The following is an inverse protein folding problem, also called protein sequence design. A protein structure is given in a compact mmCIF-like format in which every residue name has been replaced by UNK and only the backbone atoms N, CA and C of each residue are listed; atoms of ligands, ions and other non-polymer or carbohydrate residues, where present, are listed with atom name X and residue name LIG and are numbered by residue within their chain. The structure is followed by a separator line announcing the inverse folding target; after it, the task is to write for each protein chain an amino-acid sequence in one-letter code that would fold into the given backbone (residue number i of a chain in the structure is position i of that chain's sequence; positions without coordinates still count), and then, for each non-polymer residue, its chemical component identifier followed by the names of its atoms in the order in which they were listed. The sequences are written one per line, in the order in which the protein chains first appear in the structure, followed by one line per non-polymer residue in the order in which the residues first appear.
data_IF_554085583668
#
_entry.id   IF_554085583668
#
_cell.length_a   1.000
_cell.length_b   1.000
_cell.length_c   1.000
_cell.angle_alpha   90.00
_cell.angle_beta   90.00
_cell.angle_gamma   90.00
#
_symmetry.space_group_name_H-M   'P 1'
#
loop_
_entity.id
_entity.type
_entity.pdbx_description
1 polymer ?
#
# COMPACT_ATOMS: atom_id res chain seq x y z
N UNK A 1 -22.96 6.67 1.75
CA UNK A 1 -22.10 5.78 2.79
C UNK A 1 -20.27 6.58 2.39
N UNK A 2 -19.48 5.96 3.72
CA UNK A 2 -18.43 6.15 3.21
C UNK A 2 -17.15 4.84 3.37
N UNK A 3 -16.34 4.62 2.45
CA UNK A 3 -15.99 3.27 2.33
C UNK A 3 -14.33 3.58 2.35
N UNK A 4 -13.95 2.65 2.56
CA UNK A 4 -11.62 2.85 3.09
C UNK A 4 -11.70 1.86 2.01
N UNK A 5 -10.70 2.21 1.36
CA UNK A 5 -9.81 1.75 0.19
C UNK A 5 -8.52 1.39 0.43
N UNK A 6 -7.96 0.67 0.66
CA UNK A 6 -6.39 0.08 0.96
C UNK A 6 -6.08 -0.13 -0.19
N UNK A 7 -4.70 0.64 -0.94
CA UNK A 7 -4.01 -0.07 -1.74
C UNK A 7 -2.38 0.78 -1.38
N UNK A 8 -1.17 0.30 -2.19
CA UNK A 8 0.12 0.08 -1.96
C UNK A 8 0.14 1.10 -1.23
N UNK A 9 -0.13 2.70 -2.08
CA UNK A 9 -0.11 4.13 -1.35
C UNK A 9 -0.28 4.20 -0.26
N UNK A 10 -1.61 3.71 0.48
CA UNK A 10 -2.17 3.47 1.53
C UNK A 10 -3.70 3.19 1.83
N UNK A 11 -4.43 4.07 3.13
CA UNK A 11 -5.97 3.81 3.04
C UNK A 11 -6.76 5.23 2.41
N UNK A 12 -7.40 4.81 1.56
CA UNK A 12 -7.91 6.21 1.08
C UNK A 12 -9.86 6.33 1.70
N UNK A 13 -10.24 7.24 1.30
CA UNK A 13 -11.69 7.77 1.95
C UNK A 13 -12.40 7.91 0.80
N UNK A 14 -13.31 6.88 0.90
CA UNK A 14 -14.27 7.57 -0.48
C UNK A 14 -15.35 7.70 -0.55
N UNK A 15 -16.36 8.61 -0.80
CA UNK A 15 -17.80 9.25 -0.61
C UNK A 15 -18.11 8.71 -1.74
N UNK A 16 -19.59 7.56 -1.75
CA UNK A 16 -20.92 7.20 -2.48
C UNK A 16 -21.69 7.08 -1.67
N UNK A 17 -23.03 6.53 -2.60
CA UNK A 17 -24.12 6.65 -2.05
C UNK A 17 -24.58 4.81 -2.11
N UNK A 18 -25.29 4.68 -1.31
CA UNK A 18 -26.03 3.40 -1.34
C UNK A 18 -25.95 2.63 -2.15
N UNK A 19 -27.06 3.16 -2.99
CA UNK A 19 -27.48 3.75 -4.15
C UNK A 19 -27.30 3.31 -5.10
N UNK A 20 -25.71 3.62 -5.26
CA UNK A 20 -24.93 3.58 -6.69
C UNK A 20 -24.22 2.13 -7.10
N UNK A 21 -24.44 1.91 -8.50
CA UNK A 21 -23.80 0.38 -8.95
C UNK A 21 -22.54 0.48 -8.57
N UNK A 22 -22.23 -0.58 -8.97
CA UNK A 22 -20.69 -1.17 -8.26
C UNK A 22 -19.46 -0.79 -9.03
N UNK A 23 -20.08 -0.22 -10.58
CA UNK A 23 -19.19 0.22 -11.51
C UNK A 23 -18.81 1.90 -11.52
N UNK A 24 -19.60 2.52 -10.53
CA UNK A 24 -19.52 3.88 -10.00
C UNK A 24 -18.38 4.09 -9.07
N UNK A 25 -18.39 2.78 -7.98
CA UNK A 25 -17.77 2.59 -7.04
C UNK A 25 -16.23 2.60 -7.65
N UNK A 26 -16.27 1.88 -8.88
CA UNK A 26 -14.27 2.11 -9.74
C UNK A 26 -14.13 3.72 -10.13
N UNK A 27 -15.12 3.90 -10.17
CA UNK A 27 -14.96 5.29 -11.26
C UNK A 27 -14.59 6.31 -10.17
N UNK A 28 -14.88 6.18 -8.79
CA UNK A 28 -14.59 7.15 -7.49
C UNK A 28 -13.26 7.06 -7.42
N UNK A 29 -13.07 5.09 -7.12
CA UNK A 29 -11.79 4.55 -6.81
C UNK A 29 -10.61 5.30 -7.66
N UNK A 30 -10.77 5.03 -9.19
CA UNK A 30 -9.58 5.51 -9.95
C UNK A 30 -9.67 6.91 -9.88
N UNK A 31 -10.37 7.87 -9.73
CA UNK A 31 -10.31 8.78 -9.55
C UNK A 31 -9.63 9.58 -8.00
N UNK A 32 -10.22 8.93 -6.93
CA UNK A 32 -9.84 9.53 -5.47
C UNK A 32 -8.39 9.32 -5.17
N UNK A 33 -7.73 7.55 -6.01
CA UNK A 33 -6.24 7.29 -5.63
C UNK A 33 -5.99 7.93 -6.91
N UNK A 34 -6.33 8.95 -8.06
CA UNK A 34 -5.61 9.14 -9.35
C UNK A 34 -4.36 7.76 -10.24
N UNK A 35 -5.16 6.82 -10.19
CA UNK A 35 -4.80 5.90 -10.88
C UNK A 35 -5.09 5.88 -12.42
N UNK A 36 -4.33 5.26 -12.78
CA UNK A 36 -3.58 5.28 -14.54
C UNK A 36 -4.33 4.78 -15.73
N UNK A 37 -4.95 3.51 -14.72
CA UNK A 37 -5.53 2.85 -15.71
C UNK A 37 -6.67 2.18 -14.43
N UNK A 38 -7.79 1.00 -15.64
CA UNK A 38 -8.79 0.10 -14.47
C UNK A 38 -8.63 -1.19 -14.54
N UNK A 39 -7.49 -1.63 -14.78
CA UNK A 39 -6.91 -2.66 -14.64
C UNK A 39 -6.40 -3.59 -13.32
N UNK A 40 -7.24 -3.07 -11.97
CA UNK A 40 -7.50 -3.19 -10.85
C UNK A 40 -8.83 -3.82 -10.27
N UNK A 41 -8.57 -4.84 -9.64
CA UNK A 41 -10.22 -5.61 -8.69
C UNK A 41 -9.82 -4.77 -7.17
N UNK A 42 -10.82 -4.91 -7.02
CA UNK A 42 -11.39 -4.53 -5.68
C UNK A 42 -12.07 -5.64 -4.58
N UNK A 43 -12.07 -6.27 -3.20
CA UNK A 43 -11.91 -7.70 -2.55
C UNK A 43 -12.39 -6.88 -1.08
N UNK A 44 -13.25 -7.48 -0.55
CA UNK A 44 -13.85 -6.89 0.52
C UNK A 44 -12.83 -7.46 1.99
N UNK A 45 -12.15 -8.92 1.27
CA UNK A 45 -11.24 -9.03 2.52
C UNK A 45 -9.71 -9.16 2.75
N UNK A 46 -8.87 -9.32 3.25
CA UNK A 46 -7.49 -8.99 2.77
C UNK A 46 -6.75 -10.06 2.81
N UNK A 47 -7.08 -10.94 3.01
CA UNK A 47 -7.05 -12.31 2.12
C UNK A 47 -7.16 -12.09 0.57
N UNK A 48 -8.36 -11.39 -0.47
CA UNK A 48 -8.50 -11.48 -1.61
C UNK A 48 -9.62 -12.53 -2.27
N UNK A 49 -10.59 -13.40 -1.37
CA UNK A 49 -11.60 -13.91 -1.61
C UNK A 49 -12.54 -13.78 -2.02
N UNK A 50 -12.78 -12.40 -1.70
CA UNK A 50 -14.42 -11.97 -2.04
C UNK A 50 -13.84 -10.72 -2.96
N UNK A 51 -14.21 -11.07 -4.30
CA UNK A 51 -14.19 -10.06 -5.33
C UNK A 51 -15.36 -9.30 -5.60
N UNK A 52 -15.02 -7.75 -5.44
CA UNK A 52 -16.73 -7.17 -6.44
C UNK A 52 -16.25 -6.59 -7.59
N UNK A 53 -17.27 -7.40 -8.19
CA UNK A 53 -17.25 -7.52 -9.17
C UNK A 53 -17.86 -5.86 -9.72
N UNK A 54 -17.38 -5.57 -11.00
CA UNK A 54 -17.64 -3.77 -11.90
C UNK A 54 -18.75 -4.41 -12.43
N UNK A 55 -20.05 -3.78 -11.90
CA UNK A 55 -21.38 -4.18 -12.58
C UNK A 55 -21.89 -3.06 -12.50
N UNK A 56 -22.63 -2.73 -14.00
CA UNK A 56 -23.91 -1.26 -14.10
C UNK A 56 -25.14 -1.24 -13.74
N UNK A 57 -25.64 -2.70 -13.17
CA UNK A 57 -26.52 -2.89 -12.73
C UNK A 57 -26.65 -3.38 -11.34
N UNK A 58 -25.88 -3.67 -10.71
CA UNK A 58 -25.05 -4.30 -9.19
C UNK A 58 -25.06 -2.83 -8.47
N UNK A 59 -25.95 -2.88 -7.55
CA UNK A 59 -26.15 -1.67 -6.08
C UNK A 59 -25.17 -2.07 -5.53
N UNK A 60 -24.32 -1.28 -4.94
CA UNK A 60 -23.54 -1.63 -3.61
C UNK A 60 -24.04 -2.12 -2.36
N UNK A 61 -25.58 -2.04 -1.53
CA UNK A 61 -26.36 -1.99 -1.11
C UNK A 61 -26.06 -3.79 -1.47
N UNK A 62 -26.53 -4.54 -2.20
CA UNK A 62 -26.81 -6.11 -2.73
C UNK A 62 -25.24 -6.38 -2.64
N UNK A 63 -24.17 -5.76 -2.85
CA UNK A 63 -22.72 -6.18 -2.16
C UNK A 63 -22.74 -6.39 -0.81
N UNK A 64 -23.86 -6.46 -0.39
CA UNK A 64 -23.62 -5.81 1.58
C UNK A 64 -22.25 -5.18 2.11
N UNK A 65 -22.14 -4.18 0.94
CA UNK A 65 -21.10 -2.88 1.95
C UNK A 65 -21.88 -2.14 2.59
N UNK A 66 -21.24 -1.49 3.47
CA UNK A 66 -21.53 -0.42 4.56
C UNK A 66 -20.42 0.56 4.80
N UNK A 67 -20.62 1.31 5.38
CA UNK A 67 -20.35 2.38 5.85
C UNK A 67 -18.99 2.00 6.85
N UNK A 68 -17.89 2.50 6.18
CA UNK A 68 -16.65 2.39 6.95
C UNK A 68 -16.29 0.73 6.68
N UNK A 69 -16.74 -0.25 5.95
CA UNK A 69 -15.69 -1.32 5.56
C UNK A 69 -14.48 -1.12 4.55
N UNK A 70 -14.00 -1.74 4.65
CA UNK A 70 -12.38 -1.98 4.13
C UNK A 70 -12.30 -2.66 2.93
N UNK A 71 -12.01 -1.79 1.87
CA UNK A 71 -11.84 -2.82 0.55
C UNK A 71 -10.52 -2.58 0.43
N UNK A 72 -9.85 -3.69 -0.31
CA UNK A 72 -8.49 -3.80 -1.10
C UNK A 72 -8.57 -4.03 -2.05
N UNK A 73 -7.35 -3.06 -2.78
CA UNK A 73 -7.09 -3.02 -3.81
C UNK A 73 -6.50 -3.47 -4.73
N UNK A 74 -5.99 -4.51 -5.94
CA UNK A 74 -5.38 -5.24 -6.05
C UNK A 74 -5.22 -4.88 -7.74
N UNK A 75 -4.03 -4.88 -8.63
CA UNK A 75 -3.75 -4.68 -10.24
C UNK A 75 -4.29 -6.34 -10.32
N UNK A 76 -4.34 -5.79 -12.01
CA UNK A 76 -5.26 -7.23 -12.60
C UNK A 76 -3.87 -7.45 -13.32
N UNK A 77 -3.43 -8.87 -14.07
CA UNK A 77 -2.53 -9.17 -14.58
C UNK A 77 -1.44 -8.40 -14.87
N UNK A 78 -0.95 -7.87 -13.81
CA UNK A 78 0.33 -6.85 -13.55
C UNK A 78 0.28 -5.62 -14.22
N UNK A 79 -0.69 -4.96 -13.94
CA UNK A 79 -0.86 -3.53 -14.61
C UNK A 79 -0.34 -2.66 -13.13
N UNK A 80 0.66 -1.86 -14.19
CA UNK A 80 1.12 -0.64 -13.38
C UNK A 80 -0.12 0.42 -13.07
N UNK A 81 -0.58 0.39 -11.92
CA UNK A 81 -1.89 1.49 -11.12
C UNK A 81 -1.35 2.77 -10.93
N UNK A 82 -0.08 2.69 -10.65
CA UNK A 82 0.62 4.65 -10.10
C UNK A 82 1.13 5.05 -11.26
N UNK A 83 1.58 6.54 -11.63
CA UNK A 83 2.46 6.56 -12.29
C UNK A 83 4.03 6.37 -11.51
N UNK A 84 4.95 5.26 -11.60
CA UNK A 84 6.09 5.33 -11.35
C UNK A 84 7.06 6.71 -11.71
N UNK A 85 7.85 7.30 -11.12
CA UNK A 85 8.71 8.40 -11.73
C UNK A 85 9.58 6.78 -12.01
N UNK A 86 9.90 7.51 -13.56
CA UNK A 86 11.19 6.75 -14.43
C UNK A 86 12.44 6.42 -13.31
N UNK A 87 12.63 5.04 -12.21
CA UNK A 87 14.17 5.47 -12.32
C UNK A 87 13.51 2.90 -12.33
N UNK A 88 14.85 3.09 -13.30
CA UNK A 88 15.16 1.74 -14.29
C UNK A 88 14.35 0.59 -13.21
N UNK A 89 13.69 -0.12 -14.29
CA UNK A 89 13.33 -1.54 -14.62
C UNK A 89 14.02 -2.68 -13.72
N UNK A 90 13.73 -3.43 -13.01
CA UNK A 90 13.30 -4.89 -12.88
C UNK A 90 12.40 -5.61 -12.38
N UNK A 91 12.09 -6.50 -13.35
CA UNK A 91 10.75 -7.37 -12.72
C UNK A 91 11.45 -8.37 -12.59
N UNK A 92 10.72 -8.48 -11.00
CA UNK A 92 11.23 -9.89 -11.15
C UNK A 92 9.67 -10.15 -9.80
N UNK A 93 8.45 -11.26 -10.38
CA UNK A 93 7.59 -11.49 -9.59
C UNK A 93 8.06 -13.16 -9.02
N UNK A 94 8.37 -13.39 -7.73
CA UNK A 94 8.37 -14.68 -6.70
C UNK A 94 7.47 -14.77 -5.63
N UNK A 95 6.90 -15.31 -5.83
CA UNK A 95 6.29 -15.99 -4.39
C UNK A 95 7.29 -17.32 -3.70
N UNK A 96 7.71 -16.56 -2.40
CA UNK A 96 7.82 -17.56 -1.49
C UNK A 96 8.25 -16.57 -0.14
N UNK A 97 7.94 -17.05 0.90
CA UNK A 97 7.51 -18.65 1.78
C UNK A 97 8.14 -18.58 3.09
N UNK A 98 7.48 -18.47 4.09
CA UNK A 98 8.01 -18.43 5.33
C UNK A 98 9.14 -17.89 6.09
N UNK A 99 8.98 -18.42 7.43
CA UNK A 99 9.21 -16.86 8.43
C UNK A 99 10.21 -16.45 9.19
N UNK A 100 9.71 -15.31 9.57
CA UNK A 100 10.63 -15.00 10.86
C UNK A 100 11.04 -15.70 12.07
N UNK A 101 12.00 -16.46 12.18
CA UNK A 101 12.55 -17.52 13.53
C UNK A 101 13.97 -16.47 13.71
N UNK A 102 14.56 -16.47 14.93
CA UNK A 102 15.75 -15.65 15.20
C UNK A 102 17.02 -16.62 15.44
N UNK A 103 17.88 -16.62 15.24
CA UNK A 103 18.47 -17.32 15.73
C UNK A 103 20.36 -16.76 14.74
N UNK A 104 21.18 -17.07 16.08
CA UNK A 104 22.49 -16.27 15.31
C UNK A 104 23.57 -17.81 15.23
N UNK A 105 24.63 -17.54 14.18
CA UNK A 105 26.02 -17.52 14.37
C UNK A 105 26.29 -17.67 13.42
N UNK A 106 27.58 -17.52 12.98
CA UNK A 106 28.84 -18.26 11.89
C UNK A 106 29.26 -17.82 10.44
N UNK A 107 29.55 -16.88 10.30
CA UNK A 107 30.85 -16.73 9.30
C UNK A 107 30.76 -18.18 8.03
N UNK A 108 30.98 -17.03 6.80
CA UNK A 108 31.64 -17.39 5.74
C UNK A 108 32.11 -16.52 4.69
N UNK A 109 33.64 -16.26 5.00
CA UNK A 109 34.16 -14.89 4.08
C UNK A 109 34.12 -15.33 2.90
N UNK A 110 33.58 -14.84 1.47
CA UNK A 110 33.84 -14.80 0.66
C UNK A 110 34.34 -13.18 0.40
N UNK A 111 35.41 -13.00 0.00
CA UNK A 111 36.20 -11.62 -0.70
C UNK A 111 35.43 -11.67 -2.39
N UNK A 112 34.80 -10.90 -2.19
CA UNK A 112 34.37 -9.91 -3.32
C UNK A 112 34.53 -8.67 -3.20
N UNK A 113 35.71 -8.51 -4.19
CA UNK A 113 35.82 -6.87 -4.22
C UNK A 113 34.94 -5.93 -4.05
N UNK A 114 34.96 -4.59 -2.43
CA UNK A 114 33.89 -4.14 -2.70
C UNK A 114 34.81 -3.28 -2.91
N UNK A 115 34.08 -2.43 -4.15
CA UNK A 115 34.34 -1.32 -5.12
C UNK A 115 33.69 -0.30 -3.45
N UNK A 116 33.96 0.10 -2.53
CA UNK A 116 33.45 1.37 -1.93
C UNK A 116 33.66 2.17 -2.74
N UNK A 117 32.39 2.48 -3.49
CA UNK A 117 31.48 3.73 -3.79
C UNK A 117 31.19 4.43 -2.28
N UNK A 118 31.67 5.24 -2.09
CA UNK A 118 31.46 5.98 -0.93
C UNK A 118 30.16 6.60 -1.32
N UNK A 119 29.10 5.86 -0.66
CA UNK A 119 27.59 6.64 -0.96
C UNK A 119 27.60 7.85 -0.05
N UNK A 120 26.92 8.77 -1.15
CA UNK A 120 27.02 10.24 -1.31
C UNK A 120 25.72 10.03 -0.14
N UNK A 121 25.70 10.47 0.97
CA UNK A 121 24.09 10.58 1.61
C UNK A 121 23.78 11.69 1.28
N UNK A 122 22.22 12.09 0.81
CA UNK A 122 21.72 13.17 0.78
C UNK A 122 21.74 14.44 2.21
N UNK A 123 21.65 15.73 1.40
CA UNK A 123 21.71 16.94 2.74
C UNK A 123 20.23 16.42 3.65
N UNK A 124 19.39 16.09 2.97
CA UNK A 124 18.18 15.67 3.97
C UNK A 124 18.41 14.77 5.04
N UNK A 125 19.34 13.79 4.47
CA UNK A 125 19.38 12.34 5.60
C UNK A 125 20.54 13.05 6.32
N UNK A 126 21.48 13.71 6.25
CA UNK A 126 22.46 14.35 6.85
C UNK A 126 21.92 15.21 7.73
N UNK A 127 20.56 15.94 7.38
CA UNK A 127 19.93 16.91 8.61
C UNK A 127 19.06 15.94 9.51
N UNK A 128 18.78 15.01 9.07
CA UNK A 128 17.80 13.97 9.78
C UNK A 128 18.86 13.21 10.81
N UNK A 129 19.73 12.89 10.51
CA UNK A 129 20.37 12.08 11.52
C UNK A 129 21.20 13.05 12.40
N UNK A 130 21.29 14.58 11.79
CA UNK A 130 21.92 15.32 13.26
C UNK A 130 20.70 15.38 14.80
N UNK A 131 19.11 15.37 14.08
CA UNK A 131 18.12 15.79 14.99
C UNK A 131 18.39 14.49 16.30
N UNK A 132 18.67 15.23 17.45
CA UNK A 132 18.69 14.04 18.23
C UNK A 132 16.97 13.03 18.66
N UNK A 133 15.88 13.64 18.20
CA UNK A 133 14.76 12.27 18.41
C UNK A 133 14.07 12.15 19.25
N UNK A 134 14.67 13.20 20.35
CA UNK A 134 14.23 13.03 21.82
C UNK A 134 12.43 13.94 21.39
N UNK A 135 11.51 13.01 22.33
CA UNK A 135 9.97 13.65 22.41
C UNK A 135 10.14 14.58 24.22
N UNK A 136 10.11 15.59 24.27
CA UNK A 136 10.43 16.33 25.67
C UNK A 136 9.23 15.85 26.16
N UNK A 137 8.91 15.76 26.87
CA UNK A 137 7.54 15.75 28.06
C UNK A 137 7.90 16.14 29.23
N UNK A 138 6.62 17.00 29.87
CA UNK A 138 7.05 17.74 31.14
C UNK A 138 6.47 16.16 32.05
N UNK A 139 6.86 16.61 33.35
CA UNK A 139 7.21 15.51 34.61
C UNK A 139 5.49 16.00 35.36
N UNK A 140 4.61 15.19 35.44
CA UNK A 140 3.16 15.31 35.92
C UNK A 140 3.21 15.46 36.94
N UNK A 141 2.99 16.73 37.61
CA UNK A 141 2.87 17.19 38.85
C UNK A 141 1.77 16.31 40.16
N UNK A 142 1.24 15.30 39.92
CA UNK A 142 0.29 14.45 40.54
C UNK A 142 1.07 13.22 41.36
N UNK A 143 2.32 13.29 41.02
CA UNK A 143 2.95 11.14 41.79
C UNK A 143 3.99 12.21 42.70
#
# INVERSE_FOLDING_TARGET
MTLRVQSAEGTARIEVLDSDVTARLYERVHEALNLSTFGFCLHKDRARKEEIISSKSRQLRACGLQHGDMLYLSPVNGAVLFDQPSTSTEENNKPIGEPVEAGPSTASLSTAATTSTALVEDEVDLQLYRLSGNIQRQRDDKL
#
